data_IF_339999657307
#
_entry.id   IF_339999657307
#
_cell.length_a   1.000
_cell.length_b   1.000
_cell.length_c   1.000
_cell.angle_alpha   90.00
_cell.angle_beta   90.00
_cell.angle_gamma   90.00
#
_symmetry.space_group_name_H-M   'P 1'
#
loop_
_entity.id
_entity.type
_entity.pdbx_description
1 polymer ?
#
# COMPACT_ATOMS: atom_id res chain seq x y z
N UNK A 1 -3.77 0.99 20.84
CA UNK A 1 -2.52 0.24 19.81
C UNK A 1 -1.94 1.17 19.34
N UNK A 2 -0.37 0.23 19.45
CA UNK A 2 0.91 1.36 18.71
C UNK A 2 0.73 0.87 17.67
N UNK A 3 0.96 1.85 16.79
CA UNK A 3 1.49 1.50 15.31
C UNK A 3 2.41 1.80 14.72
N UNK A 4 3.01 0.50 14.22
CA UNK A 4 4.26 0.67 13.82
C UNK A 4 4.56 0.88 12.32
N UNK A 5 5.60 1.97 12.42
CA UNK A 5 6.32 2.31 10.95
C UNK A 5 7.02 1.86 10.37
N UNK A 6 7.00 1.69 9.28
CA UNK A 6 7.86 1.28 8.44
C UNK A 6 8.64 1.76 7.54
N UNK A 7 9.76 1.90 6.67
CA UNK A 7 10.58 2.91 5.97
C UNK A 7 11.02 2.07 4.59
N UNK A 8 10.62 1.78 3.75
CA UNK A 8 10.71 0.87 2.50
C UNK A 8 11.30 2.11 1.11
N UNK A 9 11.95 1.50 0.71
CA UNK A 9 12.45 1.96 -0.79
C UNK A 9 11.76 1.20 -2.23
N UNK A 10 10.68 1.70 -2.57
CA UNK A 10 10.05 0.62 -3.75
C UNK A 10 10.51 0.90 -4.90
N UNK A 11 10.23 -0.08 -6.17
CA UNK A 11 10.79 -0.27 -7.06
C UNK A 11 9.54 0.83 -7.98
N UNK A 12 8.51 0.77 -7.96
CA UNK A 12 7.63 1.37 -8.83
C UNK A 12 6.14 2.02 -7.50
N UNK A 13 5.98 3.01 -7.95
CA UNK A 13 4.41 3.80 -7.47
C UNK A 13 3.25 3.41 -7.81
N UNK A 14 3.34 3.21 -9.27
CA UNK A 14 1.75 3.30 -10.20
C UNK A 14 1.95 1.32 -10.43
N UNK A 15 0.86 1.51 -10.18
CA UNK A 15 -0.07 -0.02 -10.53
C UNK A 15 -0.38 0.34 -11.46
N UNK A 16 -0.61 -0.26 -12.71
CA UNK A 16 -1.45 -0.29 -14.06
C UNK A 16 -2.96 -0.70 -13.20
N UNK A 17 -3.60 -0.09 -13.95
CA UNK A 17 -5.15 -0.22 -13.80
C UNK A 17 -5.75 -1.81 -14.40
N UNK A 18 -6.18 -2.71 -14.09
CA UNK A 18 -6.67 -4.36 -14.81
C UNK A 18 -7.89 -4.59 -14.01
N UNK A 19 -8.09 -5.55 -14.50
CA UNK A 19 -9.53 -6.44 -13.90
C UNK A 19 -10.41 -4.78 -13.51
N UNK A 20 -11.06 -5.13 -12.48
CA UNK A 20 -12.02 -4.06 -12.13
C UNK A 20 -12.02 -2.75 -12.26
N UNK A 21 -10.69 -2.44 -12.31
CA UNK A 21 -9.76 -1.12 -12.27
C UNK A 21 -9.28 -0.71 -13.70
N UNK A 22 -9.80 -1.50 -14.99
CA UNK A 22 -9.53 -1.16 -16.25
C UNK A 22 -9.82 0.02 -17.04
N UNK A 23 -10.97 0.92 -16.14
CA UNK A 23 -11.00 2.31 -16.42
C UNK A 23 -10.66 3.48 -16.19
N UNK A 24 -9.43 2.97 -15.40
CA UNK A 24 -8.28 3.93 -14.66
C UNK A 24 -6.98 3.12 -15.32
N UNK A 25 -6.14 4.45 -15.84
CA UNK A 25 -4.74 4.24 -16.33
C UNK A 25 -3.80 2.87 -15.29
N UNK A 26 -4.28 3.87 -13.87
CA UNK A 26 -2.35 3.47 -13.12
C UNK A 26 -3.38 3.70 -11.68
N UNK A 27 -3.56 3.39 -10.42
CA UNK A 27 -3.22 3.56 -9.24
C UNK A 27 -2.36 3.85 -8.51
N UNK A 28 -2.14 5.14 -7.91
CA UNK A 28 -0.96 4.79 -6.98
C UNK A 28 -1.02 4.84 -5.46
N UNK A 29 -0.02 4.04 -5.43
CA UNK A 29 0.12 3.72 -3.64
C UNK A 29 1.38 3.61 -3.11
N UNK A 30 1.67 4.85 -1.63
CA UNK A 30 2.81 5.95 -1.75
C UNK A 30 2.55 5.00 -0.30
N UNK A 31 1.73 3.50 0.49
CA UNK A 31 1.85 3.35 1.68
C UNK A 31 0.80 1.78 1.59
N UNK A 32 1.92 0.82 2.29
CA UNK A 32 1.07 -0.35 2.36
C UNK A 32 1.29 -0.64 3.82
N UNK A 33 -0.21 -1.12 4.46
CA UNK A 33 -1.05 -1.75 5.27
C UNK A 33 -2.06 -0.10 5.63
N UNK A 34 -2.51 -0.36 7.28
CA UNK A 34 -3.33 0.42 7.97
C UNK A 34 -3.07 0.91 9.40
N UNK A 35 -3.20 2.26 9.60
CA UNK A 35 -3.43 2.75 10.70
C UNK A 35 -4.59 2.47 12.19
N UNK A 36 -5.97 2.22 11.06
CA UNK A 36 -7.25 2.61 11.07
C UNK A 36 -7.51 1.19 11.71
N UNK A 37 -7.07 -0.28 10.44
CA UNK A 37 -7.49 -1.69 11.36
C UNK A 37 -8.88 -1.93 11.12
N UNK A 38 -9.95 -1.43 10.23
CA UNK A 38 -11.46 -1.82 10.11
C UNK A 38 -11.78 -3.03 9.96
N UNK A 39 -12.69 -3.46 10.61
CA UNK A 39 -12.91 -4.86 11.11
C UNK A 39 -13.81 -5.02 9.32
N UNK A 40 -13.77 -4.13 8.73
CA UNK A 40 -14.52 -4.60 7.53
C UNK A 40 -13.69 -4.46 6.31
N UNK A 41 -12.83 -4.27 6.43
CA UNK A 41 -11.57 -3.83 5.50
C UNK A 41 -10.93 -5.14 4.27
N UNK A 42 -11.48 -5.07 2.86
CA UNK A 42 -11.60 -5.80 2.45
C UNK A 42 -10.05 -5.96 1.85
N UNK A 43 -9.00 -5.57 2.39
CA UNK A 43 -7.77 -5.32 2.05
C UNK A 43 -7.06 -5.97 2.90
N UNK A 44 -7.50 -6.07 3.84
CA UNK A 44 -6.87 -7.35 4.86
C UNK A 44 -6.56 -8.68 4.21
N UNK A 45 -7.81 -9.08 3.23
CA UNK A 45 -7.26 -10.22 2.52
C UNK A 45 -6.61 -10.26 1.29
N UNK A 46 -5.90 -9.20 0.66
CA UNK A 46 -5.02 -9.21 0.17
C UNK A 46 -3.84 -9.53 0.33
N UNK A 47 -2.88 -10.29 -0.89
CA UNK A 47 -2.00 -11.48 -0.79
C UNK A 47 -1.08 -10.14 0.69
N UNK A 48 -0.38 -9.12 0.62
CA UNK A 48 0.37 -8.27 1.55
C UNK A 48 -0.13 -8.19 2.72
N UNK A 49 -1.24 -8.33 3.18
CA UNK A 49 -1.59 -8.31 4.63
C UNK A 49 -1.70 -9.76 5.22
N UNK A 50 -2.30 -10.49 4.16
CA UNK A 50 -2.52 -12.18 4.40
C UNK A 50 -1.60 -12.41 4.97
N UNK A 51 -0.35 -12.37 4.41
CA UNK A 51 0.73 -13.33 4.73
C UNK A 51 1.74 -12.30 5.36
N UNK A 52 1.17 -11.23 5.87
CA UNK A 52 2.16 -10.53 7.34
C UNK A 52 1.78 -11.07 8.55
N UNK A 53 2.69 -11.39 9.32
CA UNK A 53 2.51 -11.63 10.61
C UNK A 53 1.96 -10.90 11.92
N UNK A 54 2.00 -9.44 11.70
CA UNK A 54 1.50 -8.48 12.29
C UNK A 54 0.37 -7.86 12.12
N UNK A 55 -0.75 -8.20 13.18
CA UNK A 55 -1.93 -7.87 13.17
C UNK A 55 -2.44 -6.60 12.05
N UNK A 56 -3.86 -6.71 11.80
CA UNK A 56 -4.37 -5.71 10.69
C UNK A 56 -4.50 -4.63 11.45
N UNK A 57 -4.16 -3.39 11.01
CA UNK A 57 -4.10 -1.86 12.13
C UNK A 57 -2.73 -1.76 12.24
N UNK A 58 -1.96 -2.80 12.81
CA UNK A 58 -0.56 -2.18 13.27
C UNK A 58 0.27 -1.96 12.99
N UNK A 59 0.26 -1.54 11.41
CA UNK A 59 1.39 -1.39 10.69
C UNK A 59 1.05 -0.68 9.73
N UNK A 60 2.11 0.51 9.25
CA UNK A 60 2.45 1.07 7.72
C UNK A 60 3.87 1.09 7.65
N UNK A 61 3.84 0.26 5.91
CA UNK A 61 4.94 0.43 5.32
C UNK A 61 5.22 1.66 4.53
N UNK A 62 5.39 3.14 4.67
CA UNK A 62 5.74 4.15 4.06
C UNK A 62 7.20 4.01 2.98
N UNK A 63 6.41 3.89 1.79
CA UNK A 63 7.46 4.36 0.41
C UNK A 63 8.55 5.87 0.54
N UNK A 64 9.61 5.70 0.82
CA UNK A 64 10.27 6.65 0.89
C UNK A 64 10.96 7.05 -0.72
N UNK A 65 10.89 8.31 -1.23
CA UNK A 65 11.11 9.47 -2.15
C UNK A 65 9.95 8.96 -3.14
N UNK A 66 9.14 8.91 -2.69
CA UNK A 66 7.49 9.13 -3.29
C UNK A 66 7.70 10.19 -4.51
N UNK A 67 7.82 10.71 -3.98
CA UNK A 67 7.86 11.95 -4.96
C UNK A 67 8.42 11.99 -6.34
N UNK A 68 10.01 11.95 -6.25
CA UNK A 68 10.76 11.44 -6.53
C UNK A 68 10.57 10.25 -8.14
N UNK A 69 10.08 9.06 -7.27
CA UNK A 69 9.95 8.21 -8.23
C UNK A 69 8.87 7.97 -9.33
N UNK A 70 7.61 9.06 -8.44
CA UNK A 70 6.37 9.29 -9.23
C UNK A 70 6.91 10.19 -10.79
N UNK A 71 7.25 11.22 -10.38
CA UNK A 71 8.26 12.05 -11.35
C UNK A 71 8.87 11.41 -12.35
N UNK A 72 9.33 9.99 -12.18
CA UNK A 72 10.06 9.32 -12.98
C UNK A 72 9.14 8.15 -13.83
N UNK A 73 7.14 8.48 -13.21
CA UNK A 73 6.98 7.05 -13.99
C UNK A 73 5.84 7.95 -14.61
N UNK A 74 5.59 9.37 -14.42
CA UNK A 74 4.57 10.12 -15.36
C UNK A 74 5.55 10.00 -16.74
#
# INVERSE_FOLDING_TARGET
MKVEFFYKYPKTLLNKGTGFLSGYSYSLNPYAGCAFGCSYCYVRQMPVPMFRKEEWGSWVDIKKKSADLLRKEL
#
